data_IF_739372843618
#
_entry.id   IF_739372843618
#
_cell.length_a   1.000
_cell.length_b   1.000
_cell.length_c   1.000
_cell.angle_alpha   90.00
_cell.angle_beta   90.00
_cell.angle_gamma   90.00
#
_symmetry.space_group_name_H-M   'P 1'
#
loop_
_entity.id
_entity.type
_entity.pdbx_description
1 polymer ?
#
# COMPACT_ATOMS: atom_id res chain seq x y z
N UNK A 1 72.79 66.88 6.62
CA UNK A 1 71.84 65.72 5.58
C UNK A 1 70.39 65.29 6.80
N UNK A 2 69.02 66.12 6.81
CA UNK A 2 68.11 66.36 5.49
C UNK A 2 67.46 65.50 4.91
N UNK A 3 66.42 64.64 5.29
CA UNK A 3 65.15 64.16 4.90
C UNK A 3 64.85 62.79 6.02
N UNK A 4 63.73 62.27 5.84
CA UNK A 4 62.31 63.26 5.54
C UNK A 4 61.35 61.93 5.63
N UNK A 5 60.11 62.54 6.63
CA UNK A 5 59.16 61.54 6.94
C UNK A 5 58.40 61.15 5.37
N UNK A 6 57.79 59.90 4.77
CA UNK A 6 56.54 60.00 4.54
C UNK A 6 55.44 58.89 4.85
N UNK A 7 54.65 59.03 5.79
CA UNK A 7 53.36 58.80 4.94
C UNK A 7 53.16 57.83 3.62
N UNK A 8 52.99 56.90 4.13
CA UNK A 8 52.09 55.61 3.25
C UNK A 8 50.78 55.94 3.27
N UNK A 9 49.51 56.01 2.53
CA UNK A 9 48.33 55.89 2.97
C UNK A 9 47.76 54.57 2.75
N UNK A 10 47.39 53.81 3.61
CA UNK A 10 46.33 52.54 3.84
C UNK A 10 44.98 52.66 2.75
N UNK A 11 45.12 52.58 1.63
CA UNK A 11 44.18 52.20 0.91
C UNK A 11 42.67 50.86 1.84
N UNK A 12 41.59 50.90 1.82
CA UNK A 12 40.91 50.20 2.67
C UNK A 12 40.47 49.95 1.07
N UNK A 13 40.55 48.75 0.81
CA UNK A 13 39.72 47.94 -0.41
C UNK A 13 38.34 47.31 -0.06
N UNK A 14 37.59 48.01 0.50
CA UNK A 14 36.24 47.25 0.18
C UNK A 14 36.08 46.27 -0.52
N UNK A 15 35.96 45.10 -0.38
CA UNK A 15 35.02 43.97 -0.83
C UNK A 15 33.97 43.54 -0.41
N UNK A 16 32.83 44.34 -1.22
CA UNK A 16 31.00 44.16 -0.85
C UNK A 16 31.43 42.48 -1.16
N UNK A 17 30.95 42.15 -0.31
CA UNK A 17 30.01 40.75 -0.53
C UNK A 17 28.77 40.72 -1.14
N UNK A 18 28.54 40.82 -2.31
CA UNK A 18 27.14 40.28 -2.81
C UNK A 18 26.63 39.22 -2.50
N UNK A 19 25.45 39.93 -1.27
CA UNK A 19 24.23 39.41 -1.13
C UNK A 19 23.41 38.88 -1.87
N UNK A 20 24.13 37.29 -1.82
CA UNK A 20 23.14 36.10 -2.31
C UNK A 20 21.69 36.46 -1.38
N UNK A 21 20.60 36.97 -2.32
CA UNK A 21 19.27 36.96 -1.19
C UNK A 21 19.07 34.88 -1.29
N UNK A 22 19.41 34.22 0.17
CA UNK A 22 18.76 33.23 0.46
C UNK A 22 17.37 32.90 -0.76
N UNK A 23 16.78 32.16 -1.55
CA UNK A 23 16.28 31.70 -2.20
C UNK A 23 16.13 30.41 -0.92
N UNK A 24 15.12 30.25 0.22
CA UNK A 24 14.55 28.76 0.75
C UNK A 24 14.70 27.85 -0.48
N UNK A 25 15.60 27.23 -0.11
CA UNK A 25 15.72 25.98 -0.95
C UNK A 25 14.60 25.03 -0.58
N UNK A 26 13.37 25.16 -0.81
CA UNK A 26 12.47 24.29 -0.43
C UNK A 26 13.43 22.78 -0.80
N UNK A 27 13.89 22.01 -0.12
CA UNK A 27 14.04 20.65 -0.01
C UNK A 27 12.73 19.69 -0.35
N UNK A 28 12.61 19.77 -1.33
CA UNK A 28 11.46 19.03 -2.15
C UNK A 28 11.89 17.26 -1.21
N UNK A 29 10.72 17.32 -0.21
CA UNK A 29 10.73 15.84 0.25
C UNK A 29 10.96 14.41 -0.64
N UNK A 30 11.90 13.59 -0.81
CA UNK A 30 11.58 12.67 -1.57
C UNK A 30 10.43 12.06 -1.78
N UNK A 31 9.62 12.02 -2.87
CA UNK A 31 8.02 11.45 -3.24
C UNK A 31 8.25 10.10 -3.18
N UNK A 32 7.75 9.49 -2.40
CA UNK A 32 7.97 8.06 -2.50
C UNK A 32 7.61 7.41 -4.52
N UNK A 33 8.71 6.89 -5.02
CA UNK A 33 9.02 6.80 -5.66
C UNK A 33 10.43 5.84 -6.19
N UNK A 34 10.93 5.60 -7.43
CA UNK A 34 11.99 5.04 -7.86
C UNK A 34 13.02 6.58 -7.20
N UNK A 35 14.12 6.28 -6.64
CA UNK A 35 15.85 6.85 -6.05
C UNK A 35 15.86 7.92 -7.53
N UNK A 36 15.26 7.85 -8.79
CA UNK A 36 15.57 8.52 -9.97
C UNK A 36 14.45 9.51 -10.54
N UNK A 37 13.85 10.12 -9.56
CA UNK A 37 13.22 11.53 -10.59
C UNK A 37 12.04 10.57 -11.65
N UNK A 38 10.62 10.54 -11.08
CA UNK A 38 9.85 10.01 -12.01
C UNK A 38 9.19 8.85 -12.68
N UNK A 39 8.86 8.53 -13.72
CA UNK A 39 8.70 7.21 -14.34
C UNK A 39 10.01 7.87 -15.89
N UNK A 40 9.84 6.17 -16.14
CA UNK A 40 10.95 5.78 -17.78
C UNK A 40 9.94 6.81 -18.57
N UNK A 41 10.42 7.31 -19.45
CA UNK A 41 9.74 8.12 -20.66
C UNK A 41 10.51 8.43 -22.00
N UNK A 42 10.00 8.23 -22.87
CA UNK A 42 10.87 8.50 -24.09
C UNK A 42 11.75 8.12 -24.25
N UNK A 43 11.78 7.06 -24.33
CA UNK A 43 13.13 6.02 -24.53
C UNK A 43 12.50 4.41 -24.48
N UNK A 44 13.76 3.70 -25.08
CA UNK A 44 12.97 2.47 -25.61
C UNK A 44 13.25 1.87 -24.09
N UNK A 45 12.06 0.53 -24.21
CA UNK A 45 11.89 0.00 -23.41
C UNK A 45 12.99 -1.16 -22.41
N UNK A 46 13.64 -0.85 -21.77
CA UNK A 46 14.74 -2.19 -21.15
C UNK A 46 14.37 -3.24 -21.26
N UNK A 47 15.59 -4.21 -21.38
CA UNK A 47 15.25 -5.73 -21.15
C UNK A 47 15.11 -5.84 -19.47
N UNK A 48 13.39 -6.48 -19.27
CA UNK A 48 13.12 -6.49 -18.52
C UNK A 48 12.04 -7.68 -18.20
N UNK A 49 12.54 -8.53 -16.97
CA UNK A 49 11.88 -9.85 -16.83
C UNK A 49 10.69 -9.68 -16.05
N UNK A 50 9.80 -10.94 -16.41
CA UNK A 50 8.33 -11.17 -15.57
C UNK A 50 8.20 -12.32 -15.68
N UNK A 51 6.63 -12.57 -15.26
CA UNK A 51 6.38 -13.99 -15.67
C UNK A 51 4.35 -13.99 -15.66
N UNK A 52 3.99 -14.38 -17.11
CA UNK A 52 2.78 -14.76 -17.11
C UNK A 52 2.08 -15.45 -15.91
N UNK A 53 0.53 -14.98 -16.22
CA UNK A 53 -0.27 -15.71 -15.07
C UNK A 53 -0.05 -16.90 -14.77
N UNK A 54 0.47 -17.76 -15.61
CA UNK A 54 0.91 -19.02 -15.50
C UNK A 54 2.20 -19.77 -14.62
N UNK A 55 2.69 -18.51 -14.43
CA UNK A 55 3.93 -18.50 -13.82
C UNK A 55 5.21 -18.68 -15.09
N UNK A 56 4.55 -18.92 -16.12
CA UNK A 56 6.12 -18.74 -17.11
C UNK A 56 6.88 -17.24 -17.34
N UNK A 57 8.39 -17.59 -17.52
CA UNK A 57 9.29 -16.60 -17.18
C UNK A 57 8.99 -16.11 -18.76
N UNK A 58 8.95 -14.48 -18.87
CA UNK A 58 9.09 -13.84 -20.09
C UNK A 58 9.61 -12.08 -19.95
N UNK A 59 10.11 -11.81 -21.21
CA UNK A 59 11.21 -11.03 -21.40
C UNK A 59 9.46 -9.43 -21.95
N UNK A 60 9.69 -8.40 -21.10
CA UNK A 60 8.61 -7.80 -21.01
C UNK A 60 8.71 -7.10 -22.50
N UNK A 61 9.90 -7.06 -23.38
CA UNK A 61 10.14 -6.39 -24.63
C UNK A 61 9.60 -7.53 -26.07
N UNK A 62 9.97 -9.06 -25.88
CA UNK A 62 8.86 -9.88 -26.39
C UNK A 62 7.58 -9.81 -26.22
N UNK A 63 6.59 -9.09 -24.97
CA UNK A 63 5.78 -9.56 -24.94
C UNK A 63 4.98 -7.73 -25.42
N UNK A 64 5.52 -7.49 -25.50
CA UNK A 64 5.45 -5.97 -26.42
C UNK A 64 5.73 -5.51 -27.79
N UNK A 65 6.15 -6.66 -28.52
CA UNK A 65 6.87 -6.63 -29.83
C UNK A 65 5.57 -6.30 -30.95
N UNK A 66 5.83 -5.27 -31.84
CA UNK A 66 5.06 -5.45 -33.04
C UNK A 66 3.75 -4.73 -32.74
N UNK A 67 3.14 -4.29 -31.24
CA UNK A 67 2.27 -3.99 -31.48
C UNK A 67 2.15 -2.68 -30.02
N UNK A 68 1.43 -1.62 -30.41
CA UNK A 68 1.07 -0.79 -29.44
C UNK A 68 0.97 -1.48 -28.01
N UNK A 69 1.36 -1.41 -27.13
CA UNK A 69 1.18 -2.27 -25.74
C UNK A 69 0.91 -1.16 -24.32
N UNK A 70 -0.19 -1.71 -23.87
CA UNK A 70 -0.59 -0.62 -22.00
C UNK A 70 -0.01 -1.16 -21.16
N UNK A 71 0.86 -1.14 -20.24
CA UNK A 71 1.22 -1.35 -19.54
C UNK A 71 0.59 -0.46 -17.84
N UNK A 72 0.01 -1.07 -17.32
CA UNK A 72 -0.61 -0.42 -15.72
C UNK A 72 -0.06 -1.02 -14.51
N UNK A 73 0.49 -0.50 -13.62
CA UNK A 73 1.12 -1.20 -12.27
C UNK A 73 -0.03 -1.69 -11.30
N UNK A 74 -0.55 -2.30 -10.85
CA UNK A 74 -1.49 -2.77 -9.98
C UNK A 74 -0.99 -3.56 -8.76
N UNK A 75 -1.74 -3.46 -7.37
CA UNK A 75 -1.23 -4.68 -6.40
C UNK A 75 -2.74 -4.85 -5.67
N UNK A 76 -2.69 -5.50 -4.70
CA UNK A 76 -3.75 -6.39 -3.88
C UNK A 76 -4.58 -4.95 -3.14
N UNK A 77 -3.10 -4.06 -2.42
CA UNK A 77 -3.03 -3.16 -1.43
C UNK A 77 -3.28 -1.87 -2.08
N UNK A 78 -3.46 -1.15 -3.15
CA UNK A 78 -3.20 0.01 -3.53
C UNK A 78 -4.60 0.52 -3.43
N UNK A 79 -4.96 1.43 -3.20
CA UNK A 79 -6.34 2.27 -3.06
C UNK A 79 -6.41 3.11 -4.03
N UNK A 80 -5.53 3.76 -4.66
CA UNK A 80 -5.50 4.51 -5.76
C UNK A 80 -5.72 3.43 -7.50
N UNK A 81 -4.82 2.59 -7.24
CA UNK A 81 -5.10 1.13 -8.42
C UNK A 81 -6.61 1.16 -8.31
N UNK A 82 -7.26 0.34 -7.13
CA UNK A 82 -8.46 0.49 -6.60
C UNK A 82 -9.52 0.79 -7.31
N UNK A 83 -9.43 2.57 -7.26
CA UNK A 83 -9.99 3.52 -8.01
C UNK A 83 -10.05 3.86 -9.12
N UNK A 84 -8.49 3.60 -10.09
CA UNK A 84 -8.81 3.70 -11.47
C UNK A 84 -8.71 2.74 -12.13
N UNK A 85 -8.49 1.55 -12.28
CA UNK A 85 -8.29 -0.01 -12.76
C UNK A 85 -9.65 -0.06 -14.03
N UNK A 86 -11.16 0.80 -13.32
CA UNK A 86 -11.98 0.68 -14.15
C UNK A 86 -11.31 1.77 -15.82
N UNK A 87 -10.90 2.67 -15.86
CA UNK A 87 -10.66 3.01 -16.64
C UNK A 87 -9.69 2.43 -17.90
N UNK A 88 -8.63 1.52 -17.24
CA UNK A 88 -7.88 0.86 -17.87
C UNK A 88 -8.99 -0.10 -18.81
N UNK A 89 -9.77 -0.85 -18.04
CA UNK A 89 -10.48 -1.84 -18.79
C UNK A 89 -11.14 -1.17 -20.13
N UNK A 90 -12.07 0.16 -19.23
CA UNK A 90 -13.12 0.92 -20.73
C UNK A 90 -12.24 1.24 -21.24
N UNK A 91 -10.81 1.43 -21.69
CA UNK A 91 -9.55 1.87 -22.49
C UNK A 91 -9.56 0.64 -23.46
N UNK A 92 -9.43 -0.82 -22.72
CA UNK A 92 -9.07 -1.95 -23.60
C UNK A 92 -10.11 -2.35 -24.35
N UNK A 93 -11.56 -1.98 -23.85
CA UNK A 93 -12.84 -2.10 -24.36
C UNK A 93 -12.60 -1.69 -25.94
N UNK A 94 -12.14 -0.35 -25.84
CA UNK A 94 -12.53 0.42 -27.34
C UNK A 94 -11.19 0.16 -28.01
N UNK A 95 -9.96 0.04 -27.22
CA UNK A 95 -8.81 0.07 -28.31
C UNK A 95 -8.24 -1.53 -28.27
N UNK A 96 -8.48 -2.49 -27.97
CA UNK A 96 -7.67 -3.85 -27.99
C UNK A 96 -8.35 -4.41 -29.19
N UNK A 97 -9.82 -3.87 -29.83
CA UNK A 97 -10.12 -4.30 -31.32
C UNK A 97 -9.89 -3.87 -32.56
N UNK A 98 -8.79 -3.32 -32.13
CA UNK A 98 -7.62 -1.95 -32.81
C UNK A 98 -6.70 -2.43 -32.88
N UNK A 99 -6.20 -3.39 -32.32
CA UNK A 99 -4.79 -4.53 -32.11
C UNK A 99 -3.88 -3.13 -30.77
N UNK A 100 -4.30 -3.20 -30.28
CA UNK A 100 -3.40 -2.50 -28.72
C UNK A 100 -3.68 -3.50 -27.45
N UNK A 101 -2.89 -3.59 -27.22
CA UNK A 101 -2.48 -4.96 -26.04
C UNK A 101 -2.31 -3.97 -24.94
N UNK A 102 -3.30 -4.68 -23.46
CA UNK A 102 -3.14 -4.37 -22.55
C UNK A 102 -2.89 -5.19 -21.33
N UNK A 103 -1.88 -4.84 -20.50
CA UNK A 103 -1.83 -5.81 -18.99
C UNK A 103 -1.86 -4.92 -18.34
N UNK A 104 -1.87 -5.70 -16.82
CA UNK A 104 -1.81 -5.18 -15.82
C UNK A 104 -0.06 -6.26 -14.96
N UNK A 105 0.57 -4.99 -14.83
CA UNK A 105 1.85 -5.90 -14.20
C UNK A 105 1.62 -5.75 -12.37
N UNK A 106 1.54 -6.81 -11.71
CA UNK A 106 0.98 -6.99 -10.43
C UNK A 106 2.10 -6.91 -10.09
N UNK A 107 2.62 -6.12 -8.71
CA UNK A 107 3.90 -5.74 -8.94
C UNK A 107 3.81 -5.64 -6.65
N UNK A 108 5.11 -5.43 -6.06
CA UNK A 108 4.90 -5.58 -4.31
C UNK A 108 4.36 -4.55 -4.13
N UNK A 109 3.55 -4.91 -2.73
CA UNK A 109 2.44 -4.55 -2.10
C UNK A 109 2.81 -3.42 -1.70
N UNK A 110 1.52 -1.51 -2.11
CA UNK A 110 1.67 -0.49 -1.69
C UNK A 110 1.42 -0.75 -0.33
N UNK A 111 0.58 -1.29 0.03
CA UNK A 111 0.18 -1.14 1.75
C UNK A 111 0.27 -2.61 2.18
N UNK A 112 1.43 -3.11 2.36
CA UNK A 112 1.42 -4.46 3.25
C UNK A 112 0.45 -4.17 4.47
N UNK A 113 0.11 -5.54 5.16
CA UNK A 113 -1.48 -5.59 6.40
C UNK A 113 -2.55 -5.31 5.84
N UNK A 114 -2.58 -4.11 4.70
CA UNK A 114 -4.20 -3.71 4.44
C UNK A 114 -5.09 -5.37 4.17
N UNK A 115 -6.16 -5.49 4.68
CA UNK A 115 -6.79 -6.39 4.72
C UNK A 115 -6.19 -7.91 4.85
N UNK A 116 -5.11 -7.77 5.98
CA UNK A 116 -4.10 -9.05 6.04
C UNK A 116 -2.97 -9.65 5.05
N UNK A 117 -2.80 -8.77 3.61
CA UNK A 117 -2.00 -9.43 2.77
C UNK A 117 -0.67 -8.90 3.50
N UNK A 118 0.07 -9.60 3.03
CA UNK A 118 1.61 -9.42 3.36
C UNK A 118 2.34 -9.49 2.13
N UNK A 119 3.89 -8.78 2.02
CA UNK A 119 4.43 -9.04 0.60
C UNK A 119 4.94 -10.29 0.47
N UNK A 120 4.64 -11.16 -0.97
CA UNK A 120 5.23 -12.49 -1.06
C UNK A 120 6.51 -12.40 -0.83
N UNK A 121 7.18 -13.90 -0.63
CA UNK A 121 8.20 -14.20 -0.41
C UNK A 121 8.68 -14.77 -1.59
N UNK A 122 7.97 -15.36 -2.74
CA UNK A 122 8.89 -16.11 -3.57
C UNK A 122 7.62 -15.61 -5.03
N UNK A 123 8.09 -15.89 -6.50
CA UNK A 123 7.17 -16.19 -7.80
C UNK A 123 5.87 -16.64 -7.54
N UNK A 124 5.59 -17.69 -6.64
CA UNK A 124 4.44 -18.55 -6.27
C UNK A 124 3.47 -17.46 -5.36
N UNK A 125 3.76 -17.19 -4.50
CA UNK A 125 2.95 -16.35 -3.69
C UNK A 125 2.63 -15.13 -4.46
N UNK A 126 3.24 -14.36 -5.52
CA UNK A 126 3.76 -13.54 -5.98
C UNK A 126 1.75 -13.61 -7.25
N UNK A 127 1.96 -14.68 -7.89
CA UNK A 127 0.96 -15.18 -8.82
C UNK A 127 -0.44 -15.86 -7.91
N UNK A 128 -0.24 -16.33 -6.56
CA UNK A 128 -1.55 -16.08 -6.40
C UNK A 128 -2.22 -14.90 -5.51
N UNK A 129 -1.34 -14.02 -5.32
CA UNK A 129 -1.71 -12.70 -5.04
C UNK A 129 -2.22 -11.67 -6.64
N UNK A 130 -1.68 -12.41 -7.24
CA UNK A 130 -2.14 -11.62 -8.62
C UNK A 130 -3.50 -12.44 -8.77
N UNK A 131 -3.27 -13.18 -8.73
CA UNK A 131 -5.08 -14.34 -8.83
C UNK A 131 -6.01 -13.81 -8.18
N UNK A 132 -5.83 -13.71 -6.54
CA UNK A 132 -6.54 -13.20 -5.82
C UNK A 132 -7.37 -11.59 -6.49
N UNK A 133 -6.29 -10.96 -7.01
CA UNK A 133 -6.10 -9.49 -7.22
C UNK A 133 -7.38 -9.06 -8.52
N UNK A 134 -7.53 -10.27 -9.22
CA UNK A 134 -7.89 -10.71 -10.29
C UNK A 134 -9.16 -10.96 -9.78
N UNK A 135 -9.58 -11.78 -8.93
CA UNK A 135 -10.50 -12.42 -8.98
C UNK A 135 -11.64 -11.25 -7.78
N UNK A 136 -10.43 -10.72 -6.97
CA UNK A 136 -11.62 -9.38 -6.40
C UNK A 136 -12.06 -8.50 -6.92
N UNK A 137 -11.03 -8.01 -8.22
CA UNK A 137 -11.82 -6.90 -8.93
C UNK A 137 -12.38 -6.94 -10.22
N UNK A 138 -12.06 -8.75 -10.76
CA UNK A 138 -13.54 -8.93 -11.83
C UNK A 138 -12.65 -8.21 -12.47
N UNK A 139 -11.21 -8.02 -13.25
CA UNK A 139 -10.87 -7.82 -14.07
C UNK A 139 -10.79 -8.47 -15.68
N UNK A 140 -11.00 -7.97 -16.99
CA UNK A 140 -10.58 -8.90 -18.17
C UNK A 140 -9.28 -8.43 -18.62
N UNK A 141 -8.66 -7.21 -18.92
CA UNK A 141 -7.24 -7.14 -18.98
C UNK A 141 -6.60 -8.11 -18.29
N UNK A 142 -5.55 -8.58 -19.08
CA UNK A 142 -4.67 -9.73 -18.50
C UNK A 142 -4.29 -9.48 -17.58
N UNK A 143 -3.07 -10.01 -16.38
CA UNK A 143 -2.39 -9.98 -15.78
C UNK A 143 -0.76 -10.46 -16.55
N UNK A 144 0.02 -9.81 -15.98
CA UNK A 144 1.64 -10.56 -16.00
C UNK A 144 1.90 -10.15 -14.14
N UNK A 145 3.05 -10.86 -13.65
CA UNK A 145 3.67 -10.93 -12.57
C UNK A 145 4.94 -10.07 -12.78
N UNK A 146 5.32 -8.93 -11.84
CA UNK A 146 7.05 -8.35 -12.09
C UNK A 146 7.67 -9.62 -11.07
N UNK A 147 8.62 -9.73 -11.37
CA UNK A 147 9.77 -10.85 -10.48
C UNK A 147 9.98 -10.14 -9.16
N UNK A 148 10.47 -11.13 -8.07
CA UNK A 148 10.76 -10.99 -6.67
C UNK A 148 11.26 -9.90 -6.38
N UNK A 149 11.88 -9.41 -6.97
CA UNK A 149 13.32 -8.72 -7.37
C UNK A 149 13.07 -7.36 -7.84
N UNK A 150 11.41 -7.22 -8.33
CA UNK A 150 11.02 -5.94 -9.21
C UNK A 150 11.53 -5.40 -10.17
N UNK A 151 12.14 -6.49 -11.27
CA UNK A 151 12.65 -6.22 -12.59
C UNK A 151 11.86 -5.07 -13.28
N UNK A 152 10.33 -5.51 -13.25
CA UNK A 152 9.63 -4.20 -14.13
C UNK A 152 10.00 -3.18 -13.40
N UNK A 153 9.47 -2.56 -12.14
CA UNK A 153 9.10 -1.74 -11.04
C UNK A 153 10.33 -0.58 -11.59
N UNK A 154 11.81 -1.14 -11.20
CA UNK A 154 12.52 -0.75 -11.06
C UNK A 154 13.11 -0.41 -12.03
N UNK A 155 13.45 -1.22 -13.62
CA UNK A 155 13.77 -0.88 -15.11
C UNK A 155 12.64 0.22 -15.34
N UNK A 156 11.52 0.29 -14.85
CA UNK A 156 10.44 1.20 -15.65
C UNK A 156 10.72 2.73 -14.73
N UNK A 157 11.26 2.44 -13.83
CA UNK A 157 11.17 3.50 -12.60
C UNK A 157 9.61 3.50 -12.16
N UNK A 158 8.84 2.65 -12.33
CA UNK A 158 7.50 2.86 -12.00
C UNK A 158 7.41 3.09 -9.71
N UNK A 159 6.01 4.19 -10.05
CA UNK A 159 5.74 4.18 -8.56
C UNK A 159 4.25 3.10 -8.74
N UNK A 160 3.43 3.72 -7.77
CA UNK A 160 2.54 2.21 -7.00
C UNK A 160 1.26 2.25 -8.24
N UNK A 161 1.04 2.75 -9.16
CA UNK A 161 -0.34 2.81 -10.16
C UNK A 161 0.25 3.45 -11.21
N UNK A 162 1.95 3.50 -11.59
CA UNK A 162 1.75 4.11 -13.16
C UNK A 162 1.44 3.74 -14.36
N UNK A 163 1.31 4.46 -15.58
CA UNK A 163 0.71 3.53 -16.62
C UNK A 163 1.99 4.10 -17.85
N UNK A 164 2.17 3.15 -19.07
CA UNK A 164 3.00 3.39 -20.19
C UNK A 164 2.35 2.75 -21.42
N UNK A 165 2.42 3.85 -22.47
CA UNK A 165 2.03 2.63 -23.52
C UNK A 165 3.14 2.75 -24.41
N UNK A 166 3.82 1.90 -25.08
CA UNK A 166 4.90 1.39 -25.70
C UNK A 166 4.21 1.03 -26.85
N UNK A 167 5.45 1.85 -28.25
CA UNK A 167 5.44 1.85 -29.46
C UNK A 167 5.49 -0.15 -30.13
N UNK A 168 5.00 -0.61 -30.96
CA UNK A 168 5.22 -1.65 -31.70
C UNK A 168 7.12 -1.80 -31.84
N UNK A 169 7.57 -0.88 -32.05
CA UNK A 169 9.37 -0.69 -32.13
C UNK A 169 9.84 -0.86 -30.51
N UNK A 170 8.98 -1.16 -29.58
CA UNK A 170 9.61 -0.96 -27.99
C UNK A 170 9.80 0.54 -27.82
N UNK A 171 9.38 1.66 -28.13
CA UNK A 171 9.60 2.91 -27.26
C UNK A 171 8.81 3.07 -26.52
N UNK A 172 8.99 3.73 -25.33
CA UNK A 172 7.54 4.63 -24.69
C UNK A 172 7.27 5.15 -24.66
N UNK A 173 6.15 5.25 -25.53
CA UNK A 173 5.72 7.10 -26.56
C UNK A 173 4.88 7.61 -25.29
N UNK A 174 4.06 7.25 -24.04
CA UNK A 174 3.63 8.00 -23.14
C UNK A 174 3.92 7.01 -21.89
N UNK A 175 3.91 7.82 -20.61
CA UNK A 175 4.33 7.28 -19.59
C UNK A 175 3.81 8.29 -18.24
N UNK A 176 2.88 7.97 -17.50
CA UNK A 176 2.65 8.46 -15.61
C UNK A 176 2.88 8.05 -14.64
N UNK A 177 3.03 8.49 -13.75
CA UNK A 177 3.38 8.05 -12.52
C UNK A 177 1.93 7.59 -12.11
N UNK A 178 1.18 8.27 -12.28
CA UNK A 178 -0.31 7.82 -11.43
C UNK A 178 -1.04 7.05 -12.62
N UNK A 179 -1.85 6.70 -12.12
CA UNK A 179 -3.70 6.55 -12.94
C UNK A 179 -4.35 7.53 -13.16
N UNK A 180 -4.02 7.65 -14.48
CA UNK A 180 -5.13 8.95 -15.20
C UNK A 180 -5.78 8.31 -16.53
N UNK A 181 -6.95 8.12 -16.62
CA UNK A 181 -7.88 7.64 -17.41
C UNK A 181 -7.90 8.84 -18.97
N UNK A 182 -7.72 9.50 -18.14
CA UNK A 182 -7.75 10.60 -19.36
C UNK A 182 -6.58 11.15 -19.92
N UNK A 183 -5.53 10.70 -19.61
CA UNK A 183 -4.47 11.10 -20.03
C UNK A 183 -4.18 10.18 -21.05
N UNK A 184 -3.81 9.04 -20.34
CA UNK A 184 -3.94 7.60 -21.55
C UNK A 184 -4.66 7.54 -22.99
N UNK A 185 -6.05 7.69 -22.76
CA UNK A 185 -6.97 8.17 -23.88
C UNK A 185 -6.40 9.14 -24.86
N UNK A 186 -5.95 10.53 -24.64
CA UNK A 186 -5.33 10.97 -25.03
C UNK A 186 -4.33 10.53 -25.77
N UNK A 187 -3.49 9.97 -25.23
CA UNK A 187 -2.08 9.36 -25.75
C UNK A 187 -2.31 8.06 -26.83
N UNK A 188 -3.19 6.95 -26.93
CA UNK A 188 -3.87 6.42 -27.37
C UNK A 188 -4.42 7.11 -28.71
N UNK A 189 -5.68 7.98 -28.68
CA UNK A 189 -5.93 8.58 -29.67
C UNK A 189 -5.15 9.09 -30.28
N UNK A 190 -3.92 10.04 -29.83
CA UNK A 190 -2.72 10.29 -30.78
C UNK A 190 -2.13 9.32 -31.24
N UNK A 191 -1.71 7.89 -30.58
CA UNK A 191 -0.98 6.93 -31.67
C UNK A 191 -1.55 5.85 -32.53
N UNK A 192 -2.96 5.88 -32.00
CA UNK A 192 -3.67 5.01 -32.63
C UNK A 192 -4.98 5.17 -33.08
N UNK A 193 -5.07 6.95 -32.90
CA UNK A 193 -6.59 7.40 -33.44
C UNK A 193 -8.10 7.37 -32.58
N UNK A 194 -8.20 8.50 -32.88
CA UNK A 194 -9.90 8.74 -32.15
C UNK A 194 -11.08 7.45 -32.16
N UNK A 195 -11.48 7.19 -31.16
CA UNK A 195 -12.90 6.54 -30.92
C UNK A 195 -14.19 7.50 -30.89
N UNK A 196 -15.17 6.93 -31.86
CA UNK A 196 -16.32 7.85 -32.32
C UNK A 196 -17.38 7.34 -30.20
N UNK A 197 -17.32 6.29 -29.79
CA UNK A 197 -18.36 6.51 -28.37
C UNK A 197 -17.43 5.15 -27.80
N UNK A 198 -16.42 6.48 -26.85
CA UNK A 198 -15.26 6.23 -26.12
C UNK A 198 -16.38 5.41 -25.01
N UNK A 199 -15.76 4.13 -24.08
CA UNK A 199 -16.28 3.31 -23.31
C UNK A 199 -16.31 4.25 -22.15
N UNK A 200 -16.94 4.30 -21.00
CA UNK A 200 -16.66 5.00 -19.49
C UNK A 200 -15.96 3.87 -18.54
N UNK A 201 -15.60 4.06 -17.43
CA UNK A 201 -15.69 3.76 -16.77
C UNK A 201 -16.58 3.22 -15.73
N UNK A 202 -17.43 4.03 -15.94
CA UNK A 202 -19.14 4.09 -15.22
C UNK A 202 -19.90 2.58 -16.11
N UNK A 203 -19.63 2.38 -17.55
CA UNK A 203 -19.89 0.94 -18.21
C UNK A 203 -19.67 0.15 -17.92
N UNK A 204 -18.29 0.27 -17.09
CA UNK A 204 -17.85 -1.07 -16.62
C UNK A 204 -18.34 -1.64 -15.65
N UNK A 205 -19.38 -2.79 -15.66
CA UNK A 205 -20.10 -3.60 -14.16
C UNK A 205 -18.59 -4.43 -13.47
N UNK A 206 -18.10 -3.53 -13.09
CA UNK A 206 -16.79 -3.48 -12.04
C UNK A 206 -16.85 -3.74 -10.64
N UNK A 207 -16.27 -4.39 -9.93
CA UNK A 207 -16.03 -4.16 -8.43
C UNK A 207 -16.06 -3.36 -7.85
N UNK A 208 -16.67 -2.65 -6.92
CA UNK A 208 -15.59 -1.47 -6.02
C UNK A 208 -15.47 -1.76 -4.76
N UNK A 209 -14.49 -1.51 -4.61
CA UNK A 209 -13.54 -1.99 -3.73
C UNK A 209 -13.81 -0.67 -2.65
N UNK A 210 -14.40 -1.15 -1.04
CA UNK A 210 -14.55 -0.21 -0.36
C UNK A 210 -13.25 0.03 0.37
N UNK A 211 -13.36 1.28 0.71
CA UNK A 211 -11.74 1.50 1.77
C UNK A 211 -11.75 0.90 3.21
N UNK A 212 -11.06 0.26 3.30
CA UNK A 212 -10.64 0.03 4.75
C UNK A 212 -10.36 1.16 5.62
N UNK A 213 -11.21 0.48 7.08
CA UNK A 213 -10.80 1.26 7.79
C UNK A 213 -9.16 0.87 8.26
N UNK A 214 -9.04 2.20 8.94
CA UNK A 214 -7.47 2.27 9.56
C UNK A 214 -7.82 1.53 11.23
N UNK A 215 -6.50 0.33 11.19
CA UNK A 215 -6.57 -0.07 12.30
C UNK A 215 -5.93 0.44 13.62
N UNK A 216 -6.30 0.33 14.54
CA UNK A 216 -5.99 0.92 15.86
C UNK A 216 -4.65 1.06 16.29
N UNK A 217 -4.43 2.20 16.60
CA UNK A 217 -2.67 1.72 17.10
C UNK A 217 -2.07 2.00 18.33
N UNK A 218 -2.76 0.90 19.03
CA UNK A 218 -2.91 0.49 20.97
C UNK A 218 -2.10 -0.59 21.26
N UNK A 219 -1.26 -0.48 22.32
CA UNK A 219 -1.30 -1.68 22.83
C UNK A 219 -2.24 -2.61 23.49
N UNK A 220 -1.91 -4.16 23.25
CA UNK A 220 -2.66 -4.91 23.90
C UNK A 220 -2.09 -5.55 24.57
N UNK A 221 -3.05 -7.20 24.82
CA UNK A 221 -1.98 -8.47 24.93
C UNK A 221 -1.63 -9.05 23.57
N UNK A 222 -1.78 -8.63 22.39
CA UNK A 222 -1.26 -9.57 21.55
C UNK A 222 -0.44 -8.38 20.29
N UNK A 223 -1.12 -7.18 20.36
CA UNK A 223 -0.56 -5.85 19.60
C UNK A 223 0.48 -4.85 20.58
N UNK A 224 1.50 -4.40 19.90
CA UNK A 224 2.38 -3.54 20.12
C UNK A 224 1.86 -2.01 19.19
N UNK A 225 1.56 -1.18 19.99
CA UNK A 225 1.36 0.30 19.26
C UNK A 225 3.10 0.58 18.45
N UNK A 226 2.99 1.20 17.43
CA UNK A 226 3.74 1.30 16.80
C UNK A 226 4.06 3.00 15.85
N UNK A 227 4.76 3.39 16.27
CA UNK A 227 5.03 5.13 15.83
C UNK A 227 4.94 4.95 14.68
N UNK A 228 4.73 6.38 13.91
CA UNK A 228 4.79 6.65 12.71
C UNK A 228 6.53 6.82 12.32
N UNK A 229 6.52 6.42 11.37
CA UNK A 229 7.90 7.22 10.47
C UNK A 229 9.01 5.85 10.87
N UNK A 230 8.73 4.37 11.17
CA UNK A 230 9.10 3.33 11.08
C UNK A 230 9.52 2.82 9.42
N UNK A 231 10.74 2.77 9.01
CA UNK A 231 11.39 1.82 7.97
C UNK A 231 11.31 0.56 7.81
N UNK A 232 10.71 0.07 6.68
CA UNK A 232 10.69 -1.36 6.49
C UNK A 232 11.86 -1.47 6.12
N UNK A 233 12.35 -2.95 6.33
CA UNK A 233 13.43 -3.21 6.44
C UNK A 233 13.43 -4.57 5.29
N UNK A 234 14.80 -4.48 4.68
CA UNK A 234 15.10 -5.84 3.26
C UNK A 234 14.97 -7.07 4.31
N UNK A 235 14.31 -8.03 3.65
CA UNK A 235 14.57 -9.56 4.17
C UNK A 235 14.77 -10.45 3.20
N UNK A 236 15.38 -11.53 3.17
CA UNK A 236 15.95 -12.47 2.36
C UNK A 236 15.41 -13.82 3.13
N UNK A 237 14.40 -14.66 2.45
CA UNK A 237 14.40 -16.03 2.66
C UNK A 237 14.96 -16.81 2.81
N UNK A 238 15.18 -17.84 3.67
CA UNK A 238 16.31 -18.49 3.29
C UNK A 238 15.81 -19.97 2.50
N UNK A 239 14.47 -20.14 2.45
CA UNK A 239 14.02 -21.23 1.64
C UNK A 239 12.96 -20.43 0.65
N UNK A 240 12.85 -20.01 0.13
CA UNK A 240 12.31 -19.57 -0.94
C UNK A 240 11.28 -20.24 -2.20
N UNK A 241 11.99 -21.37 -2.06
CA UNK A 241 10.81 -22.32 -2.92
C UNK A 241 9.49 -22.96 -1.58
N UNK A 242 9.43 -22.82 -0.54
CA UNK A 242 9.15 -22.82 0.28
C UNK A 242 7.46 -22.44 0.40
N UNK A 243 6.34 -22.65 1.29
CA UNK A 243 5.17 -21.76 0.89
C UNK A 243 5.48 -20.83 2.76
N UNK A 244 5.37 -19.82 2.22
CA UNK A 244 5.31 -19.01 3.37
C UNK A 244 4.35 -18.36 3.89
N UNK A 245 3.51 -19.29 5.33
CA UNK A 245 2.00 -19.49 5.57
C UNK A 245 1.57 -18.27 6.53
N UNK A 246 2.77 -18.26 7.03
CA UNK A 246 3.00 -16.62 7.72
C UNK A 246 4.30 -15.80 7.43
N UNK A 247 4.27 -14.66 7.46
CA UNK A 247 5.31 -13.84 6.51
C UNK A 247 5.84 -13.13 7.85
N UNK A 248 7.11 -12.98 7.94
CA UNK A 248 7.85 -12.26 8.79
C UNK A 248 7.83 -10.91 8.36
N UNK A 249 7.79 -9.48 9.27
CA UNK A 249 8.25 -8.58 8.68
C UNK A 249 8.90 -7.54 9.41
N UNK A 250 10.05 -6.59 9.22
CA UNK A 250 10.84 -6.39 10.24
C UNK A 250 10.77 -4.84 9.76
N UNK A 251 10.55 -3.97 10.75
CA UNK A 251 10.71 -2.77 10.96
C UNK A 251 11.52 -1.94 11.81
N UNK A 252 12.88 -0.71 11.44
CA UNK A 252 13.53 -0.10 12.25
C UNK A 252 12.90 1.38 12.64
N UNK A 253 13.42 1.71 13.54
CA UNK A 253 13.31 3.26 13.46
C UNK A 253 14.50 3.82 13.11
N UNK A 254 14.42 5.29 12.92
CA UNK A 254 15.47 5.99 12.19
C UNK A 254 16.82 5.55 13.52
N UNK A 255 16.79 5.64 14.60
CA UNK A 255 18.01 5.58 15.13
C UNK A 255 19.16 4.54 15.19
N UNK A 256 18.25 3.22 15.46
CA UNK A 256 18.43 2.10 14.48
C UNK A 256 19.63 2.34 13.11
N UNK A 257 18.71 2.70 12.33
CA UNK A 257 19.05 2.61 11.32
C UNK A 257 20.48 3.93 10.47
N UNK A 258 20.75 4.55 11.32
CA UNK A 258 22.03 5.73 11.88
C UNK A 258 23.21 5.92 12.29
N UNK A 259 22.71 4.88 13.71
CA UNK A 259 23.23 4.73 14.65
C UNK A 259 23.67 3.30 14.73
N UNK A 260 23.04 2.59 14.75
CA UNK A 260 23.01 0.69 14.57
C UNK A 260 22.44 0.48 16.26
N UNK A 261 22.07 1.43 17.02
CA UNK A 261 21.28 1.44 17.93
C UNK A 261 19.53 1.55 17.82
N UNK A 262 19.40 1.52 18.61
CA UNK A 262 17.48 1.59 18.26
C UNK A 262 16.65 0.31 18.64
N UNK A 263 15.33 0.70 18.24
CA UNK A 263 14.11 -0.14 18.40
C UNK A 263 13.61 -0.83 16.69
N UNK A 264 13.35 -1.92 16.89
CA UNK A 264 13.14 -3.00 15.85
C UNK A 264 11.50 -3.41 16.19
N UNK A 265 10.93 -2.97 15.17
CA UNK A 265 9.34 -3.96 15.24
C UNK A 265 9.55 -5.21 14.83
N UNK A 266 9.27 -6.51 15.21
CA UNK A 266 8.76 -7.67 14.82
C UNK A 266 7.18 -7.80 14.29
N UNK A 267 6.63 -8.22 13.50
CA UNK A 267 5.68 -8.81 12.75
C UNK A 267 5.08 -9.86 11.91
N UNK A 268 4.46 -10.94 12.48
CA UNK A 268 4.37 -12.05 11.83
C UNK A 268 3.06 -12.06 11.81
N UNK A 269 2.64 -12.65 10.46
CA UNK A 269 0.89 -12.45 9.87
C UNK A 269 0.76 -13.68 8.80
N UNK A 270 -0.10 -14.29 9.74
CA UNK A 270 -0.90 -15.14 9.20
C UNK A 270 -1.34 -14.80 7.06
N UNK A 271 -1.19 -15.43 6.52
CA UNK A 271 -1.02 -14.35 4.84
C UNK A 271 -2.61 -15.34 4.58
N UNK A 272 -3.88 -14.26 3.93
CA UNK A 272 -4.82 -14.59 3.87
C UNK A 272 -4.94 -15.54 2.36
N UNK A 273 -4.26 -15.29 2.12
CA UNK A 273 -3.66 -16.12 0.45
C UNK A 273 -4.02 -17.62 0.26
N UNK A 274 -3.18 -17.96 1.77
CA UNK A 274 -3.34 -19.32 2.06
C UNK A 274 -4.70 -19.86 3.04
N UNK A 275 -5.28 -18.96 3.49
CA UNK A 275 -6.30 -19.42 4.38
C UNK A 275 -5.93 -19.99 5.63
N UNK A 276 -4.95 -19.45 6.03
CA UNK A 276 -4.28 -19.33 7.52
C UNK A 276 -4.73 -19.24 8.19
N UNK A 277 -4.16 -19.72 9.61
CA UNK A 277 -4.60 -18.92 11.24
C UNK A 277 -3.48 -19.93 12.19
N UNK A 278 -3.79 -19.21 13.27
CA UNK A 278 -2.87 -19.69 14.69
C UNK A 278 -3.76 -20.74 14.61
N UNK A 279 -3.59 -21.32 15.50
CA UNK A 279 -3.77 -22.93 16.79
C UNK A 279 -3.85 -21.98 18.40
N UNK A 280 -4.51 -21.52 19.12
CA UNK A 280 -3.81 -21.28 19.69
C UNK A 280 -4.14 -21.97 20.88
N UNK A 281 -4.52 -23.55 20.74
CA UNK A 281 -4.66 -24.80 21.47
C UNK A 281 -3.36 -25.31 21.64
N UNK A 282 -2.00 -24.86 20.98
CA UNK A 282 -1.27 -24.98 20.37
C UNK A 282 0.50 -24.73 20.89
N UNK A 283 1.35 -25.29 20.96
CA UNK A 283 2.70 -24.10 21.62
C UNK A 283 2.19 -22.63 20.92
N UNK A 284 2.96 -21.62 21.52
CA UNK A 284 2.43 -20.40 20.97
C UNK A 284 3.44 -20.36 19.93
N UNK A 285 3.53 -19.51 18.58
CA UNK A 285 4.42 -19.01 17.85
C UNK A 285 5.86 -18.21 18.77
N UNK A 286 7.23 -18.69 18.35
CA UNK A 286 8.26 -18.11 18.88
C UNK A 286 9.37 -17.64 17.91
N UNK A 287 9.89 -16.79 18.01
CA UNK A 287 11.37 -15.93 17.42
C UNK A 287 12.55 -16.79 18.25
N UNK A 288 13.59 -16.42 17.45
CA UNK A 288 14.76 -16.15 17.60
C UNK A 288 15.58 -15.13 16.90
N UNK A 289 16.64 -14.68 17.30
CA UNK A 289 17.50 -14.08 16.63
C UNK A 289 18.90 -14.42 16.83
N UNK A 290 19.84 -14.24 15.90
CA UNK A 290 20.94 -15.03 15.88
C UNK A 290 21.83 -13.57 15.04
N UNK A 291 22.04 -12.71 16.76
CA UNK A 291 22.85 -11.67 15.94
C UNK A 291 24.37 -11.47 15.87
N UNK A 292 25.10 -10.85 14.83
CA UNK A 292 26.57 -10.85 14.81
C UNK A 292 27.16 -10.39 15.61
N UNK A 293 28.91 -11.16 15.64
CA UNK A 293 29.61 -10.44 16.74
C UNK A 293 29.42 -9.00 17.05
N UNK A 294 29.45 -8.59 18.48
CA UNK A 294 28.85 -7.11 18.94
C UNK A 294 27.80 -6.68 18.82
N UNK A 295 26.99 -7.10 18.25
CA UNK A 295 25.43 -6.69 18.77
C UNK A 295 24.85 -7.27 19.64
N UNK A 296 24.03 -6.72 20.23
CA UNK A 296 22.77 -7.03 21.41
C UNK A 296 21.68 -7.35 20.74
N UNK A 297 20.64 -7.78 21.21
CA UNK A 297 19.02 -7.83 20.81
C UNK A 297 18.57 -8.19 22.08
N UNK A 298 17.43 -7.25 22.24
CA UNK A 298 16.95 -7.66 24.11
C UNK A 298 15.12 -7.46 23.50
N UNK A 299 14.36 -8.18 23.72
CA UNK A 299 14.95 -10.30 23.90
C UNK A 299 15.43 -10.76 22.92
N UNK A 300 16.81 -11.10 22.41
CA UNK A 300 16.74 -11.78 21.58
C UNK A 300 15.95 -13.42 20.65
N UNK A 301 14.89 -13.78 22.05
CA UNK A 301 14.07 -15.02 21.44
C UNK A 301 12.79 -14.53 22.37
N UNK A 302 11.65 -14.61 21.79
CA UNK A 302 9.81 -14.52 22.61
C UNK A 302 9.08 -15.48 22.18
N UNK A 303 8.33 -15.74 22.90
CA UNK A 303 7.10 -16.44 22.46
C UNK A 303 5.86 -15.30 22.55
N UNK A 304 5.15 -15.85 21.47
CA UNK A 304 3.90 -14.52 21.29
C UNK A 304 3.09 -15.26 22.84
N UNK A 305 1.99 -14.43 22.58
CA UNK A 305 0.80 -14.80 23.56
C UNK A 305 -0.21 -15.07 22.95
N UNK A 306 -0.85 -16.69 23.13
CA UNK A 306 -1.83 -16.74 22.45
C UNK A 306 -2.67 -15.76 22.32
N UNK A 307 -3.67 -15.62 21.00
CA UNK A 307 -4.61 -14.17 20.50
C UNK A 307 -6.39 -14.85 21.15
N UNK A 308 -7.63 -14.23 20.62
CA UNK A 308 -8.59 -14.38 21.29
C UNK A 308 -9.19 -15.85 20.69
N UNK A 309 -9.65 -16.69 21.35
CA UNK A 309 -10.23 -17.88 21.18
C UNK A 309 -9.80 -18.97 20.54
N UNK A 310 -10.12 -20.29 20.15
CA UNK A 310 -8.76 -21.44 20.02
C UNK A 310 -8.29 -21.46 19.00
N UNK A 311 -8.52 -20.45 18.03
CA UNK A 311 -7.81 -20.03 16.42
C UNK A 311 -8.16 -18.69 16.05
N UNK A 312 -7.35 -18.13 15.26
CA UNK A 312 -7.48 -16.61 15.00
C UNK A 312 -6.77 -16.50 14.15
N UNK A 313 -6.46 -14.80 13.33
CA UNK A 313 -5.58 -14.26 12.08
C UNK A 313 -5.19 -13.03 12.77
N UNK A 314 -5.10 -13.06 14.24
CA UNK A 314 -4.53 -11.45 14.28
C UNK A 314 -2.99 -11.99 14.27
N UNK A 315 -1.77 -10.77 14.28
CA UNK A 315 -0.97 -11.05 13.70
C UNK A 315 0.31 -11.07 15.03
N UNK A 316 1.07 -11.84 15.40
CA UNK A 316 2.33 -11.55 16.68
C UNK A 316 3.12 -10.63 16.43
N UNK A 317 3.44 -9.91 17.59
CA UNK A 317 3.97 -8.31 17.12
C UNK A 317 4.75 -8.12 18.49
N UNK A 318 6.06 -7.82 18.12
CA UNK A 318 7.19 -7.47 19.20
C UNK A 318 7.99 -6.43 19.10
N UNK A 319 8.82 -5.96 19.79
CA UNK A 319 9.55 -4.80 20.14
C UNK A 319 10.70 -5.58 20.50
N UNK A 320 11.62 -5.23 19.40
CA UNK A 320 13.31 -5.40 20.31
C UNK A 320 14.17 -4.40 20.13
N UNK A 321 14.75 -4.01 21.30
CA UNK A 321 16.20 -3.22 21.62
C UNK A 321 17.14 -3.63 20.83
N UNK A 322 17.88 -3.29 20.01
CA UNK A 322 19.04 -3.07 18.70
C UNK A 322 19.99 -2.64 19.88
N UNK A 323 21.37 -3.61 20.06
CA UNK A 323 22.39 -2.08 20.61
C UNK A 323 23.53 -2.93 19.66
N UNK A 324 24.27 -1.77 18.51
CA UNK A 324 25.48 -2.00 18.21
C UNK A 324 26.53 -0.79 18.26
N UNK A 325 27.81 -0.59 17.84
CA UNK A 325 28.42 0.38 17.54
C UNK A 325 28.65 0.69 16.11
N UNK A 326 28.17 -0.13 15.11
CA UNK A 326 28.15 0.35 13.61
C UNK A 326 26.84 0.00 13.35
N UNK A 327 26.01 0.84 12.13
CA UNK A 327 25.42 0.36 11.60
C UNK A 327 25.33 -0.47 10.49
N UNK A 328 24.10 -1.13 9.83
CA UNK A 328 24.03 -1.95 8.50
C UNK A 328 24.45 -3.26 8.71
N UNK A 329 24.61 -3.65 10.23
CA UNK A 329 24.93 -5.34 9.88
C UNK A 329 23.28 -6.06 9.63
N UNK A 330 23.62 -6.95 9.05
CA UNK A 330 22.60 -8.10 9.07
C UNK A 330 22.28 -9.39 10.21
N UNK A 331 21.29 -9.85 10.48
CA UNK A 331 21.22 -10.55 11.18
C UNK A 331 19.91 -12.09 11.15
N UNK A 332 20.05 -12.88 11.51
CA UNK A 332 19.27 -14.16 11.08
C UNK A 332 18.28 -14.22 12.02
N UNK A 333 16.90 -14.24 11.68
CA UNK A 333 15.55 -14.81 12.61
C UNK A 333 15.18 -16.17 11.49
N UNK A 334 14.61 -16.71 13.50
CA UNK A 334 14.28 -17.99 12.39
C UNK A 334 12.88 -18.02 13.60
N UNK A 335 11.47 -18.33 12.69
CA UNK A 335 9.80 -18.39 13.36
C UNK A 335 9.75 -19.83 13.63
N UNK A 336 9.27 -20.24 14.88
CA UNK A 336 8.79 -21.68 15.00
C UNK A 336 7.52 -21.40 15.35
N UNK A 337 6.39 -21.93 14.23
CA UNK A 337 5.03 -21.60 14.57
C UNK A 337 4.16 -23.19 14.28
N UNK A 338 2.99 -22.68 14.40
CA UNK A 338 1.91 -23.70 14.16
C UNK A 338 0.89 -23.21 13.16
N UNK A 339 1.03 -23.54 11.85
CA UNK A 339 0.07 -22.85 10.58
C UNK A 339 -0.81 -24.07 10.50
N UNK A 340 -2.45 -23.73 10.51
CA UNK A 340 -3.36 -24.42 10.25
C UNK A 340 -4.36 -23.73 9.43
N UNK A 341 -4.83 -24.19 8.04
CA UNK A 341 -5.93 -24.25 7.58
C UNK A 341 -7.09 -25.18 7.60
N UNK A 342 -7.98 -25.16 6.45
CA UNK A 342 -9.30 -26.17 7.43
C UNK A 342 -8.71 -27.76 6.51
N UNK A 343 -7.44 -27.94 5.95
CA UNK A 343 -7.27 -29.19 6.07
C UNK A 343 -5.50 -29.80 6.31
N UNK A 344 -4.89 -28.87 6.93
CA UNK A 344 -3.80 -29.11 7.30
C UNK A 344 -3.87 -28.07 8.88
N UNK A 345 -2.60 -28.67 9.65
CA UNK A 345 -2.07 -28.08 10.59
C UNK A 345 -0.92 -29.01 10.93
N UNK A 346 0.25 -27.85 10.58
CA UNK A 346 1.84 -28.12 10.90
C UNK A 346 2.23 -27.13 11.62
N UNK A 347 3.56 -27.97 12.15
CA UNK A 347 4.79 -27.50 13.14
C UNK A 347 5.70 -26.79 11.90
N UNK A 348 5.87 -25.55 11.45
CA UNK A 348 6.74 -25.03 10.76
C UNK A 348 7.63 -24.23 11.49
N UNK A 349 8.97 -24.38 10.49
CA UNK A 349 10.18 -23.11 11.07
C UNK A 349 10.46 -22.47 9.99
N UNK A 350 10.56 -21.23 9.63
CA UNK A 350 10.81 -20.38 8.43
C UNK A 350 11.82 -19.48 9.26
N UNK A 351 13.13 -19.35 8.43
CA UNK A 351 14.06 -18.76 8.48
C UNK A 351 14.43 -17.01 7.23
N UNK A 352 14.74 -16.03 8.09
CA UNK A 352 15.32 -15.13 7.39
C UNK A 352 16.74 -14.72 7.61
N UNK A 353 16.97 -14.02 6.92
CA UNK A 353 18.32 -12.93 7.00
C UNK A 353 17.56 -11.37 7.27
N UNK A 354 17.32 -10.60 7.93
CA UNK A 354 16.82 -9.10 8.18
C UNK A 354 18.08 -8.51 7.99
N UNK A 355 18.38 -7.27 6.79
CA UNK A 355 18.97 -6.41 6.64
C UNK A 355 18.25 -5.08 7.27
N UNK A 356 19.73 -4.18 8.00
CA UNK A 356 19.13 -3.08 8.31
C UNK A 356 19.00 -1.87 7.55
N UNK A 357 18.73 -1.98 6.49
CA UNK A 357 18.11 -1.05 5.40
C UNK A 357 17.01 -1.06 4.70
N UNK A 358 16.63 0.00 4.25
CA UNK A 358 15.41 -0.05 4.04
C UNK A 358 15.03 -0.98 2.94
N UNK A 359 13.87 -2.02 2.71
CA UNK A 359 13.38 -2.92 1.31
C UNK A 359 13.34 -2.30 -0.12
N UNK A 360 12.76 -0.76 0.05
CA UNK A 360 13.03 0.45 -0.98
C UNK A 360 12.14 -0.48 -2.24
N UNK A 361 10.75 -1.17 -2.03
CA UNK A 361 9.80 -2.07 -2.15
C UNK A 361 8.24 -0.66 -2.49
N UNK A 362 8.88 0.04 -2.33
CA UNK A 362 7.78 1.47 -2.69
C UNK A 362 6.39 1.01 -1.36
N UNK A 363 6.75 0.35 -0.97
CA UNK A 363 5.57 0.60 0.23
C UNK A 363 5.38 1.42 1.28
N UNK A 364 4.63 0.97 1.69
CA UNK A 364 4.60 1.77 3.32
C UNK A 364 2.96 1.46 3.79
N UNK A 365 3.23 0.95 5.00
CA UNK A 365 2.52 0.29 5.95
C UNK A 365 0.72 0.72 6.28
N UNK A 366 0.07 0.03 6.28
CA UNK A 366 -1.05 0.57 6.46
C UNK A 366 -1.37 0.63 7.49
N UNK A 367 -1.47 2.58 7.84
CA UNK A 367 -2.19 3.33 8.94
C UNK A 367 -0.61 3.40 10.03
N UNK A 368 0.17 2.91 9.98
CA UNK A 368 1.21 3.16 10.80
C UNK A 368 2.65 3.71 10.37
N UNK A 369 3.05 3.75 8.83
CA UNK A 369 4.18 4.39 7.95
C UNK A 369 3.58 5.50 7.14
N UNK A 370 2.70 6.14 7.28
CA UNK A 370 2.70 7.41 6.51
C UNK A 370 3.89 8.27 7.02
N UNK A 371 4.44 8.91 5.66
CA UNK A 371 5.73 9.64 5.49
C UNK A 371 5.32 11.03 6.69
N UNK A 372 6.35 11.83 6.94
CA UNK A 372 5.94 13.38 7.71
C UNK A 372 5.25 14.34 6.48
N UNK A 373 3.66 13.82 6.87
CA UNK A 373 2.70 14.31 5.54
C UNK A 373 1.31 14.15 5.68
N UNK A 374 1.19 12.70 6.85
CA UNK A 374 -0.58 12.10 7.42
C UNK A 374 -1.40 13.27 8.06
N UNK A 375 -1.69 14.50 7.89
CA UNK A 375 -2.41 15.34 8.11
C UNK A 375 -2.83 15.24 9.90
N UNK A 376 -1.77 16.08 10.27
CA UNK A 376 -2.33 16.21 11.26
C UNK A 376 -3.22 17.96 11.17
N UNK A 377 -3.99 17.61 10.51
CA UNK A 377 -5.10 19.14 10.90
C UNK A 377 -5.32 19.35 12.00
N UNK A 378 -4.54 20.51 11.91
CA UNK A 378 -5.25 21.63 12.97
C UNK A 378 -5.70 21.58 14.19
N UNK A 379 -4.53 21.54 15.57
CA UNK A 379 -4.93 22.23 16.60
C UNK A 379 -5.21 23.68 16.85
N UNK A 380 -6.15 24.27 15.86
CA UNK A 380 -6.83 24.84 15.98
C UNK A 380 -6.71 25.18 17.34
N UNK A 381 -5.66 26.80 17.68
CA UNK A 381 -5.58 27.87 18.87
C UNK A 381 -7.51 28.06 19.50
N UNK A 382 -7.90 27.55 20.37
CA UNK A 382 -8.85 28.60 21.17
C UNK A 382 -8.35 28.88 21.97
N UNK A 383 -7.66 30.18 22.09
CA UNK A 383 -6.94 31.13 22.93
C UNK A 383 -9.00 31.53 23.54
N UNK A 384 -8.80 31.27 24.72
CA UNK A 384 -10.37 32.22 25.53
C UNK A 384 -9.66 33.28 25.65
N UNK A 385 -10.98 33.86 26.03
CA UNK A 385 -11.14 35.29 26.60
C UNK A 385 -10.64 36.57 25.97
N UNK A 386 -11.29 37.65 25.36
CA UNK A 386 -12.71 38.11 26.37
C UNK A 386 -12.64 39.21 25.62
N UNK A 387 -13.87 39.80 25.63
CA UNK A 387 -14.06 41.39 24.97
C UNK A 387 -15.44 41.68 24.50
N UNK A 388 -16.49 42.45 25.22
CA UNK A 388 -17.56 42.57 25.50
C UNK A 388 -17.99 44.17 24.21
N UNK A 389 -19.27 44.07 23.42
CA UNK A 389 -20.26 44.87 23.16
C UNK A 389 -21.02 44.70 21.96
N UNK A 390 -22.33 44.16 22.36
CA UNK A 390 -23.54 45.34 22.53
C UNK A 390 -24.60 45.38 21.56
N UNK A 391 -25.73 44.42 21.01
CA UNK A 391 -27.30 45.02 21.26
C UNK A 391 -27.28 46.01 20.31
N UNK A 392 -28.62 45.92 19.62
CA UNK A 392 -29.39 46.42 18.49
C UNK A 392 -30.40 45.92 17.90
N UNK A 393 -31.32 45.68 18.55
CA UNK A 393 -33.07 45.04 17.81
C UNK A 393 -33.21 45.76 16.82
N UNK A 394 -33.97 45.34 16.14
CA UNK A 394 -35.33 46.02 15.72
C UNK A 394 -36.00 45.06 14.41
N UNK A 395 -37.48 44.58 14.31
CA UNK A 395 -38.66 45.12 13.52
C UNK A 395 -38.45 44.82 12.08
N UNK A 396 -38.92 43.86 11.12
CA UNK A 396 -40.94 44.02 11.28
C UNK A 396 -41.28 44.27 9.87
N UNK A 397 -41.91 43.41 8.92
CA UNK A 397 -43.30 43.08 8.76
C UNK A 397 -43.83 42.58 7.62
N UNK A 398 -45.00 42.07 7.34
CA UNK A 398 -45.76 41.80 6.37
C UNK A 398 -45.54 41.15 5.18
N UNK A 399 -46.53 40.71 4.41
CA UNK A 399 -47.86 39.62 4.79
C UNK A 399 -48.08 39.07 3.62
N UNK A 400 -48.68 37.33 3.64
CA UNK A 400 -50.56 37.54 3.30
C UNK A 400 -50.34 37.09 1.94
N UNK A 401 -50.67 36.29 1.69
CA UNK A 401 -52.30 35.55 1.74
C UNK A 401 -52.48 34.03 0.72
N UNK A 402 -53.18 33.18 1.55
CA UNK A 402 -54.49 32.32 0.86
C UNK A 402 -54.48 31.66 -0.14
N UNK A 403 -54.64 30.09 -0.69
CA UNK A 403 -55.96 29.39 0.01
C UNK A 403 -55.72 28.15 -0.44
N UNK A 404 -55.83 27.12 1.12
CA UNK A 404 -57.28 26.13 1.28
C UNK A 404 -57.82 25.28 0.71
N UNK A 405 -57.95 24.27 0.98
CA UNK A 405 -58.61 22.85 0.53
C UNK A 405 -58.68 21.52 1.71
N UNK A 406 -59.33 21.55 2.01
CA UNK A 406 -59.41 20.31 2.89
C UNK A 406 -60.33 19.37 2.78
N UNK A 407 -60.17 18.34 2.76
CA UNK A 407 -60.88 16.90 2.87
C UNK A 407 -60.43 15.48 3.48
N UNK A 408 -61.10 15.65 4.99
CA UNK A 408 -61.11 14.77 5.89
C UNK A 408 -62.46 13.47 6.03
N UNK A 409 -61.30 12.23 6.62
CA UNK A 409 -62.53 11.05 7.05
C UNK A 409 -61.48 9.95 7.22
N UNK A 410 -60.64 9.84 8.66
CA UNK A 410 -61.38 8.82 9.66
C UNK A 410 -62.47 7.11 8.93
N UNK A 411 -62.00 6.24 9.69
CA UNK A 411 -61.13 5.56 10.62
C UNK A 411 -61.31 4.13 10.97
N UNK A 412 -61.06 3.62 12.04
CA UNK A 412 -60.92 2.21 12.45
C UNK A 412 -60.37 0.47 11.57
N UNK A 413 -59.80 -0.60 11.89
CA UNK A 413 -59.50 -0.58 13.26
C UNK A 413 -60.32 -1.89 13.80
N UNK A 414 -59.67 -2.94 13.15
CA UNK A 414 -60.24 -4.28 14.43
C UNK A 414 -58.99 -5.44 14.23
N UNK A 415 -58.16 -5.78 15.15
CA UNK A 415 -57.11 -6.97 15.23
C UNK A 415 -58.04 -8.03 16.37
N UNK A 416 -58.68 -8.67 16.42
CA UNK A 416 -58.66 -9.79 17.19
C UNK A 416 -58.39 -10.78 17.16
N UNK A 417 -57.36 -11.92 17.59
CA UNK A 417 -57.16 -13.32 17.33
C UNK A 417 -58.08 -14.17 18.38
N UNK A 418 -58.00 -15.68 17.79
CA UNK A 418 -57.97 -16.46 18.85
C UNK A 418 -58.22 -17.96 18.38
N UNK A 419 -57.30 -19.05 18.32
CA UNK A 419 -57.09 -20.34 18.82
C UNK A 419 -58.11 -20.87 18.42
N UNK A 420 -57.65 -22.47 17.74
CA UNK A 420 -57.83 -23.85 17.60
C UNK A 420 -58.24 -24.93 16.63
N UNK A 421 -57.36 -25.58 16.75
CA UNK A 421 -58.03 -26.85 15.78
C UNK A 421 -57.25 -28.01 15.29
N UNK A 422 -56.98 -28.60 16.77
CA UNK A 422 -55.41 -30.19 16.74
C UNK A 422 -56.80 -30.83 16.16
N UNK A 423 -55.75 -32.48 14.79
CA UNK A 423 -56.15 -33.94 15.09
C UNK A 423 -55.20 -34.12 13.64
N UNK A 424 -54.74 -35.37 13.46
CA UNK A 424 -54.17 -36.47 14.10
C UNK A 424 -53.51 -37.20 12.96
N UNK A 425 -52.65 -38.08 13.22
CA UNK A 425 -52.53 -39.41 12.58
C UNK A 425 -52.19 -39.36 11.04
N UNK A 426 -51.16 -40.33 10.83
CA UNK A 426 -50.39 -41.18 11.22
C UNK A 426 -49.61 -41.95 9.80
N UNK A 427 -48.31 -42.00 10.25
CA UNK A 427 -47.35 -43.11 10.77
C UNK A 427 -47.24 -44.33 9.55
N UNK A 428 -46.21 -45.22 9.40
CA UNK A 428 -45.72 -46.25 8.33
C UNK A 428 -45.70 -46.03 7.20
N UNK A 429 -44.26 -46.38 6.53
CA UNK A 429 -43.11 -47.32 6.67
C UNK A 429 -42.59 -48.02 5.93
N UNK A 430 -41.16 -48.14 6.25
CA UNK A 430 -40.09 -48.95 5.29
C UNK A 430 -40.36 -49.69 4.13
N UNK A 431 -39.15 -49.63 3.39
CA UNK A 431 -38.11 -50.34 3.11
C UNK A 431 -36.32 -49.68 2.49
#
# INVERSE_FOLDING_TARGET
MIKSTPWVILFLLASVPVRTTGAQERRATPHYGSSRGGVLRDAALPDLDAHLANGEPIKLRELCKGKYTVLAAGCLTCPQFHRGYPEIEAASQDYSPRGVQFFYFYKSLRHPELNGYVEAQNTSERLLQLAEARKMLGTQVPWIADTIDNSIRDGLNSANNSMFLISPEGQIVFASEHLDGPSLRQALTKHIGEVSRPTQAADMNLPHIARAKQPANVDSDILVSRPEGLVILATTPKSPSETYYVKMRAEADADLLKTGSGRLFLGFYPDPIHGVHWNNLTEPMKYSLTMPAGVQATPAEASARPGPGDSDTHPRQFWVDIKSDSPGASFELAMHYFGCTDTMCESLTQEYTVHLKPANMGSSTFGFNRGPGGSGRGQGGQRAQGGQRAQGSQRGQRGQASRRGQGSRQRQGNQQGVERGRSDGGDRGVN
#
